data_IF_728297838708
#
_entry.id   IF_728297838708
#
_cell.length_a   1.000
_cell.length_b   1.000
_cell.length_c   1.000
_cell.angle_alpha   90.00
_cell.angle_beta   90.00
_cell.angle_gamma   90.00
#
_symmetry.space_group_name_H-M   'P 1'
#
loop_
_entity.id
_entity.type
_entity.pdbx_description
1 polymer ?
#
# COMPACT_ATOMS: atom_id res chain seq x y z
N UNK A 1 -11.22 -0.78 10.11
CA UNK A 1 -11.00 -0.65 9.20
C UNK A 1 -10.94 1.03 9.23
N UNK A 2 -10.99 1.95 10.39
CA UNK A 2 -11.70 3.26 9.82
C UNK A 2 -10.54 4.02 8.70
N UNK A 3 -9.12 3.88 8.26
CA UNK A 3 -8.43 4.08 7.62
C UNK A 3 -9.24 3.89 6.18
N UNK A 4 -8.59 2.23 6.01
CA UNK A 4 -9.34 1.62 4.83
C UNK A 4 -10.68 2.06 4.40
N UNK A 5 -11.49 2.46 5.55
CA UNK A 5 -13.11 2.82 5.34
C UNK A 5 -12.87 3.96 4.69
N UNK A 6 -12.17 4.70 4.86
CA UNK A 6 -12.49 6.38 4.69
C UNK A 6 -11.22 6.54 3.71
N UNK A 7 -10.56 5.63 3.25
CA UNK A 7 -10.15 6.31 1.96
C UNK A 7 -10.47 5.41 0.56
N UNK A 8 -11.21 4.16 1.07
CA UNK A 8 -12.32 3.74 0.22
C UNK A 8 -13.54 4.44 -0.10
N UNK A 9 -14.02 5.24 0.62
CA UNK A 9 -15.35 6.15 0.81
C UNK A 9 -14.66 7.53 0.06
N UNK A 10 -13.92 7.80 -0.11
CA UNK A 10 -12.85 9.13 -0.33
C UNK A 10 -12.77 8.84 -1.81
N UNK A 11 -12.02 7.61 -2.43
CA UNK A 11 -12.21 7.02 -3.39
C UNK A 11 -13.44 7.25 -4.12
N UNK A 12 -14.35 6.72 -3.52
CA UNK A 12 -15.72 6.37 -4.47
C UNK A 12 -16.59 8.05 -4.24
N UNK A 13 -16.18 8.87 -3.78
CA UNK A 13 -16.59 9.89 -3.69
C UNK A 13 -16.16 10.88 -4.80
N UNK A 14 -15.01 11.10 -5.03
CA UNK A 14 -14.40 11.53 -5.80
C UNK A 14 -14.51 11.15 -7.55
N UNK A 15 -15.00 9.27 -7.34
CA UNK A 15 -14.70 8.92 -8.98
C UNK A 15 -16.39 9.36 -8.79
N UNK A 16 -17.45 9.58 -8.34
CA UNK A 16 -18.33 9.84 -8.30
C UNK A 16 -18.70 11.09 -8.65
N UNK A 17 -17.96 12.08 -8.75
CA UNK A 17 -18.32 13.90 -8.79
C UNK A 17 -18.22 14.38 -8.01
N UNK A 18 -17.79 14.16 -6.95
CA UNK A 18 -17.75 15.02 -5.74
C UNK A 18 -16.84 15.84 -5.70
N UNK A 19 -17.36 16.78 -5.54
CA UNK A 19 -16.10 18.46 -5.75
C UNK A 19 -15.10 18.22 -4.57
N UNK A 20 -14.23 18.25 -4.96
CA UNK A 20 -12.56 18.62 -4.36
C UNK A 20 -13.09 19.25 -2.83
N UNK A 21 -13.70 20.20 -3.14
CA UNK A 21 -14.44 21.55 -1.40
C UNK A 21 -15.33 21.31 -1.07
N UNK A 22 -15.99 20.06 -1.30
CA UNK A 22 -17.20 19.32 -0.60
C UNK A 22 -16.34 19.31 0.90
N UNK A 23 -17.10 20.05 2.19
CA UNK A 23 -16.57 19.26 3.54
C UNK A 23 -16.37 17.87 3.67
N UNK A 24 -17.60 17.40 3.51
CA UNK A 24 -16.79 15.72 3.43
C UNK A 24 -15.81 15.57 2.99
N UNK A 25 -15.24 15.56 1.72
CA UNK A 25 -13.90 15.16 1.09
C UNK A 25 -12.77 15.86 1.92
N UNK A 26 -12.80 16.99 2.12
CA UNK A 26 -11.82 18.34 2.90
C UNK A 26 -11.54 17.76 4.31
N UNK A 27 -12.62 17.17 4.83
CA UNK A 27 -12.23 16.83 6.10
C UNK A 27 -12.33 15.09 5.96
N UNK A 28 -12.77 14.00 5.21
CA UNK A 28 -11.83 13.20 5.21
C UNK A 28 -10.03 13.30 4.39
N UNK A 29 -9.77 13.72 3.61
CA UNK A 29 -8.37 14.11 3.21
C UNK A 29 -7.13 14.74 4.33
N UNK A 30 -8.36 15.71 5.10
CA UNK A 30 -7.06 16.31 6.45
C UNK A 30 -7.07 15.30 7.65
N UNK A 31 -7.99 14.64 7.44
CA UNK A 31 -8.29 13.21 8.69
C UNK A 31 -7.28 12.41 8.27
N UNK A 32 -6.90 11.78 6.88
CA UNK A 32 -6.42 11.08 6.40
C UNK A 32 -4.81 11.60 6.51
N UNK A 33 -4.60 12.84 6.26
CA UNK A 33 -2.88 13.08 6.28
C UNK A 33 -2.69 12.84 8.14
N UNK A 34 -3.73 13.45 9.08
CA UNK A 34 -3.46 13.57 10.17
C UNK A 34 -2.85 11.84 11.03
N UNK A 35 -3.28 11.46 9.98
CA UNK A 35 -3.34 9.70 10.25
C UNK A 35 -1.67 9.08 9.64
N UNK A 36 -1.03 10.04 8.90
CA UNK A 36 -0.23 9.56 8.24
C UNK A 36 1.24 9.15 9.16
N UNK A 37 1.77 8.19 9.12
CA UNK A 37 3.12 7.59 10.07
C UNK A 37 4.12 7.85 9.56
N UNK A 38 5.11 8.66 10.74
CA UNK A 38 6.33 9.50 10.61
C UNK A 38 7.51 8.42 11.53
N UNK A 39 7.40 7.44 11.96
CA UNK A 39 8.04 6.97 13.08
C UNK A 39 8.43 5.52 12.39
N UNK A 40 9.58 4.59 12.30
CA UNK A 40 9.82 3.82 12.48
C UNK A 40 9.25 2.64 12.57
N UNK A 41 8.74 1.72 12.70
CA UNK A 41 7.86 0.13 13.07
C UNK A 41 9.23 -0.83 12.30
N UNK A 42 8.22 -2.51 12.92
CA UNK A 42 9.03 -3.22 12.84
C UNK A 42 9.70 -3.55 11.90
N UNK A 43 8.88 -3.23 10.22
CA UNK A 43 9.84 -3.26 8.95
C UNK A 43 10.52 -2.50 8.59
N UNK A 44 11.42 -1.18 9.45
CA UNK A 44 12.84 -0.96 9.43
C UNK A 44 14.11 -1.63 9.69
N UNK A 45 13.41 -2.84 10.44
CA UNK A 45 14.93 -4.26 10.29
C UNK A 45 15.14 -4.51 8.91
N UNK A 46 14.39 -4.61 7.86
CA UNK A 46 14.92 -5.33 6.93
C UNK A 46 14.47 -3.77 5.72
N UNK A 47 14.38 -2.65 5.98
CA UNK A 47 14.16 -1.66 5.17
C UNK A 47 15.07 -0.87 6.08
N UNK A 48 16.87 -0.54 5.68
CA UNK A 48 17.54 -0.16 6.84
C UNK A 48 17.66 1.22 6.29
N UNK A 49 17.30 2.57 6.84
CA UNK A 49 17.64 3.83 5.95
C UNK A 49 16.13 4.33 5.22
N UNK A 50 15.28 3.42 5.18
CA UNK A 50 13.85 3.86 4.65
C UNK A 50 13.35 4.92 4.90
N UNK A 51 12.64 5.76 4.90
CA UNK A 51 12.54 7.13 5.97
C UNK A 51 10.86 6.25 5.85
N UNK A 52 9.91 6.98 6.72
CA UNK A 52 8.87 6.53 7.11
C UNK A 52 7.64 7.13 6.42
N UNK A 53 6.34 6.76 5.84
CA UNK A 53 5.89 7.73 5.17
C UNK A 53 4.41 6.53 5.05
N UNK A 54 4.30 5.66 5.85
CA UNK A 54 2.70 5.48 5.41
C UNK A 54 1.36 5.49 6.16
N UNK A 55 0.32 4.70 6.22
CA UNK A 55 -0.78 4.29 7.22
C UNK A 55 -0.99 3.14 7.18
N UNK A 56 -1.57 2.84 8.57
CA UNK A 56 -2.14 1.21 8.80
C UNK A 56 -3.41 1.50 8.70
N UNK A 57 -3.93 0.35 8.82
CA UNK A 57 -5.35 0.57 8.59
C UNK A 57 -6.17 0.36 10.21
N UNK A 58 -6.01 0.93 11.13
CA UNK A 58 -6.58 0.95 12.37
C UNK A 58 -5.89 2.42 12.96
N UNK A 59 -6.85 3.23 14.29
CA UNK A 59 -6.58 4.32 14.28
C UNK A 59 -5.46 4.51 14.62
N UNK A 60 -4.83 3.83 15.50
CA UNK A 60 -3.14 4.14 16.23
C UNK A 60 -2.68 2.85 16.23
N UNK A 61 -1.57 2.69 15.09
CA UNK A 61 -1.07 1.83 14.59
C UNK A 61 0.17 1.73 14.10
N UNK A 62 1.38 2.81 15.11
CA UNK A 62 2.18 3.35 14.05
C UNK A 62 3.55 2.45 13.72
N UNK A 63 3.08 1.29 14.40
CA UNK A 63 4.61 0.17 13.96
C UNK A 63 4.42 -1.18 12.86
N UNK A 64 3.00 -0.72 12.43
CA UNK A 64 2.77 -1.61 11.57
C UNK A 64 2.08 -0.92 10.48
N UNK A 65 2.12 -0.15 10.12
CA UNK A 65 1.78 0.42 8.61
C UNK A 65 1.69 -0.28 7.60
N UNK A 66 0.59 -0.61 6.69
CA UNK A 66 0.89 -1.56 5.51
C UNK A 66 1.17 -1.07 4.08
N UNK A 67 1.37 -1.92 3.45
CA UNK A 67 1.42 -1.51 1.93
C UNK A 67 0.04 -1.12 1.37
N UNK A 68 -0.91 -1.67 2.17
CA UNK A 68 -2.16 -2.28 1.33
C UNK A 68 -2.75 -0.58 1.35
N UNK A 69 -3.20 -0.40 2.65
CA UNK A 69 -3.77 0.91 3.66
C UNK A 69 -2.76 2.32 2.74
N UNK A 70 -1.40 2.00 2.80
CA UNK A 70 -0.68 3.15 2.18
C UNK A 70 -1.07 3.77 0.85
N UNK A 71 -0.86 2.83 0.00
CA UNK A 71 -1.41 2.50 -1.59
C UNK A 71 -2.83 3.33 -1.75
N UNK A 72 -3.63 2.77 -1.11
CA UNK A 72 -5.05 3.15 -0.90
C UNK A 72 -5.36 4.41 -0.86
N UNK A 73 -5.20 4.88 0.49
CA UNK A 73 -5.07 6.23 0.96
C UNK A 73 -3.91 7.27 0.55
N UNK A 74 -3.28 6.64 -0.25
CA UNK A 74 -2.31 7.83 -1.08
C UNK A 74 -3.07 7.79 -2.56
N UNK A 75 -3.81 7.26 -3.09
CA UNK A 75 -4.51 6.69 -4.60
C UNK A 75 -6.08 7.76 -4.22
N UNK A 76 -6.77 7.87 -3.32
CA UNK A 76 -7.93 7.94 -2.53
C UNK A 76 -7.40 9.89 -2.27
N UNK A 77 -6.23 9.80 -1.96
CA UNK A 77 -5.57 11.64 -1.78
C UNK A 77 -5.38 11.45 -3.60
N UNK A 78 -5.09 11.23 -4.00
CA UNK A 78 -4.84 12.26 -5.41
C UNK A 78 -6.11 12.37 -6.21
N UNK A 79 -6.81 11.61 -5.94
CA UNK A 79 -7.93 11.44 -6.74
C UNK A 79 -8.61 12.75 -6.37
N UNK A 80 -8.41 12.79 -5.08
CA UNK A 80 -9.42 13.94 -4.40
C UNK A 80 -8.84 15.69 -4.16
N UNK A 81 -7.76 15.53 -5.25
CA UNK A 81 -6.95 16.74 -6.09
C UNK A 81 -6.25 17.24 -4.37
N UNK A 82 -5.59 16.49 -3.86
CA UNK A 82 -4.60 16.67 -2.61
C UNK A 82 -3.34 16.72 -2.92
N UNK A 83 -3.07 16.62 -4.14
CA UNK A 83 -1.90 17.00 -4.87
C UNK A 83 -1.34 18.68 -5.49
N UNK A 84 -2.70 19.40 -5.67
CA UNK A 84 -3.39 20.73 -6.11
C UNK A 84 -2.19 21.73 -4.93
N UNK A 85 -2.30 21.09 -3.55
CA UNK A 85 -2.29 22.22 -2.65
C UNK A 85 -0.59 21.98 -1.78
N UNK A 86 0.10 23.32 -2.00
CA UNK A 86 1.45 23.33 -2.04
C UNK A 86 1.67 22.40 -0.35
N UNK A 87 1.01 22.72 0.51
CA UNK A 87 1.48 22.43 1.55
C UNK A 87 1.03 20.96 2.12
N UNK A 88 0.96 20.09 1.48
CA UNK A 88 1.03 18.61 1.45
C UNK A 88 1.70 17.83 0.93
N UNK A 89 1.99 18.38 -0.22
CA UNK A 89 3.11 17.69 -1.50
C UNK A 89 4.33 17.07 -0.91
N UNK A 90 5.29 17.55 0.10
CA UNK A 90 5.82 17.07 0.55
C UNK A 90 5.97 15.11 1.38
N UNK A 91 4.31 15.98 1.70
CA UNK A 91 3.61 14.58 2.66
C UNK A 91 3.75 13.36 1.80
N UNK A 92 2.85 13.89 0.28
CA UNK A 92 2.59 13.08 -0.37
C UNK A 92 3.54 12.47 -1.14
N UNK A 93 5.02 13.14 -1.49
CA UNK A 93 6.18 12.46 -2.08
C UNK A 93 6.94 11.66 -0.92
N UNK A 94 6.25 11.63 -0.03
CA UNK A 94 7.28 10.48 1.14
C UNK A 94 6.61 9.07 0.85
N UNK A 95 5.61 9.15 1.12
CA UNK A 95 4.56 8.06 0.72
C UNK A 95 5.22 6.73 -0.16
N UNK A 96 5.09 7.39 -1.79
CA UNK A 96 5.86 6.43 -2.65
C UNK A 96 7.12 6.18 -2.11
N UNK A 97 7.72 6.66 -2.03
CA UNK A 97 9.20 6.30 -1.73
C UNK A 97 9.33 5.28 -0.21
N UNK A 98 8.53 4.98 0.54
CA UNK A 98 8.15 4.03 1.30
C UNK A 98 7.33 2.58 0.88
N UNK A 99 6.52 3.09 -0.27
CA UNK A 99 6.31 2.01 -1.15
C UNK A 99 7.09 0.88 -1.65
N UNK A 100 7.83 1.97 -2.31
CA UNK A 100 8.70 1.66 -3.22
C UNK A 100 10.18 0.41 -2.52
N UNK A 101 10.26 1.49 -1.09
CA UNK A 101 11.20 0.62 -0.10
C UNK A 101 11.26 -0.67 -0.16
N UNK A 102 9.58 -0.78 0.18
CA UNK A 102 8.74 -1.47 0.61
C UNK A 102 9.05 -3.31 0.06
N UNK A 103 9.58 -3.02 -1.56
CA UNK A 103 9.07 -4.02 -2.51
C UNK A 103 10.25 -5.30 -2.39
N UNK A 104 9.92 -6.29 -2.31
CA UNK A 104 10.42 -7.46 -2.46
C UNK A 104 11.59 -7.66 -3.45
N UNK A 105 12.26 -9.05 -3.37
CA UNK A 105 13.70 -8.83 -4.43
C UNK A 105 13.49 -9.77 -5.90
N UNK A 106 12.16 -10.44 -5.62
CA UNK A 106 11.13 -11.00 -6.66
C UNK A 106 10.42 -9.91 -7.78
N UNK A 107 9.82 -8.64 -6.68
CA UNK A 107 9.38 -7.94 -7.10
C UNK A 107 7.59 -8.03 -6.67
N UNK A 108 7.31 -8.52 -6.00
CA UNK A 108 6.18 -8.41 -4.98
C UNK A 108 6.19 -7.85 -3.95
N UNK A 109 5.09 -7.87 -3.41
CA UNK A 109 4.84 -7.03 -1.64
C UNK A 109 3.79 -7.67 -1.49
N UNK A 110 4.28 -7.43 0.23
CA UNK A 110 3.64 -8.03 1.15
C UNK A 110 2.98 -6.81 1.80
N UNK A 111 2.06 -7.64 2.19
CA UNK A 111 1.40 -6.39 3.70
C UNK A 111 1.85 -5.60 4.37
N UNK A 112 3.25 -6.11 5.35
CA UNK A 112 3.78 -5.06 6.50
C UNK A 112 5.36 -5.35 6.20
N UNK A 113 6.15 -6.31 5.69
CA UNK A 113 7.23 -6.74 5.36
C UNK A 113 8.50 -7.08 4.13
N UNK A 114 9.21 -6.53 3.94
CA UNK A 114 10.07 -6.77 3.35
C UNK A 114 10.75 -8.58 3.39
N UNK A 115 10.65 -9.81 2.46
CA UNK A 115 11.23 -11.20 2.21
C UNK A 115 10.35 -11.85 3.54
N UNK A 116 9.42 -11.41 3.81
CA UNK A 116 8.91 -12.11 4.67
C UNK A 116 7.86 -13.43 4.34
N UNK A 117 9.23 -14.04 3.74
CA UNK A 117 8.59 -15.44 2.82
C UNK A 117 8.47 -17.08 2.96
N UNK A 118 9.63 -17.10 4.17
CA UNK A 118 9.60 -18.35 4.97
C UNK A 118 8.50 -19.03 5.12
N UNK A 119 8.11 -19.54 4.11
CA UNK A 119 6.72 -20.41 3.89
C UNK A 119 6.50 -21.73 4.87
N UNK A 120 7.89 -22.63 4.97
CA UNK A 120 7.89 -23.55 5.91
C UNK A 120 7.96 -23.22 7.30
N UNK A 121 7.84 -22.57 7.76
CA UNK A 121 6.73 -21.66 9.03
C UNK A 121 5.69 -21.99 9.60
N UNK A 122 4.78 -22.31 7.91
CA UNK A 122 3.76 -22.77 8.37
C UNK A 122 3.90 -24.30 8.22
N UNK A 123 4.47 -24.98 8.55
CA UNK A 123 4.57 -26.81 9.05
C UNK A 123 4.94 -26.95 10.03
N UNK A 124 4.69 -26.38 11.00
CA UNK A 124 5.14 -26.51 12.70
C UNK A 124 3.83 -26.26 13.38
N UNK A 125 3.60 -27.18 14.49
CA UNK A 125 2.42 -27.90 14.86
C UNK A 125 2.52 -26.58 15.72
N UNK A 126 2.95 -25.25 15.58
CA UNK A 126 1.87 -23.70 16.23
C UNK A 126 0.85 -23.36 15.16
N UNK A 127 1.31 -23.56 13.15
CA UNK A 127 0.70 -22.92 12.09
C UNK A 127 -0.29 -23.13 11.68
N UNK A 128 -1.29 -23.48 12.54
CA UNK A 128 -2.94 -24.38 12.21
C UNK A 128 -3.42 -23.72 11.15
N UNK A 129 -3.09 -22.42 11.34
CA UNK A 129 -3.62 -21.00 10.50
C UNK A 129 -3.32 -21.23 9.10
N UNK A 130 -2.06 -21.22 8.97
CA UNK A 130 -0.94 -21.41 7.95
C UNK A 130 -0.76 -20.07 7.32
N UNK A 131 -0.89 -19.01 7.92
CA UNK A 131 -0.97 -17.30 7.56
C UNK A 131 0.49 -16.75 9.07
N UNK A 132 1.67 -17.69 8.99
CA UNK A 132 2.65 -17.07 10.19
C UNK A 132 3.40 -15.76 9.37
N UNK A 133 3.57 -15.94 8.38
CA UNK A 133 4.36 -15.48 7.17
C UNK A 133 3.62 -14.07 6.19
N UNK A 134 4.51 -13.13 5.62
CA UNK A 134 3.73 -12.18 4.80
C UNK A 134 4.45 -12.64 3.86
N UNK A 135 4.30 -13.22 2.97
CA UNK A 135 4.88 -13.15 1.41
C UNK A 135 3.92 -12.47 0.44
N UNK A 136 4.99 -12.08 -1.07
CA UNK A 136 3.92 -11.03 -1.92
C UNK A 136 3.26 -12.08 -2.41
N UNK A 137 1.63 -11.13 -2.39
CA UNK A 137 0.70 -12.01 -3.11
C UNK A 137 0.12 -10.87 -4.33
N UNK A 138 -0.66 -11.26 -5.55
CA UNK A 138 -1.01 -10.55 -6.49
C UNK A 138 -1.57 -9.64 -6.47
N UNK A 139 -2.72 -9.51 -5.68
CA UNK A 139 -3.35 -8.46 -4.74
C UNK A 139 -2.88 -6.71 -4.57
N UNK A 140 -1.94 -7.62 -3.82
CA UNK A 140 -1.00 -6.34 -3.11
C UNK A 140 -0.56 -5.45 -4.51
N UNK A 141 0.97 -6.74 -4.81
CA UNK A 141 1.33 -6.21 -5.94
C UNK A 141 0.99 -5.53 -7.26
N UNK A 142 -0.44 -5.56 -7.49
CA UNK A 142 -1.47 -5.11 -8.69
C UNK A 142 -1.46 -3.76 -7.79
N UNK A 143 -2.41 -3.53 -6.80
CA UNK A 143 -2.47 -2.51 -6.09
C UNK A 143 -1.13 -1.29 -6.58
N UNK A 144 0.18 -2.32 -5.16
CA UNK A 144 1.43 -1.03 -5.86
C UNK A 144 1.63 -0.96 -7.11
N UNK A 145 1.22 -1.49 -8.18
CA UNK A 145 1.23 -0.79 -9.54
C UNK A 145 0.38 0.14 -10.37
N UNK A 146 -0.89 -0.35 -9.84
CA UNK A 146 -1.97 0.96 -9.70
C UNK A 146 -1.26 2.49 -9.40
N UNK A 147 -1.25 2.51 -7.78
CA UNK A 147 -0.71 3.45 -7.24
C UNK A 147 0.67 4.23 -7.71
N UNK A 148 1.64 2.96 -8.44
CA UNK A 148 2.62 3.83 -9.30
C UNK A 148 2.58 4.36 -10.34
N UNK A 149 1.53 3.78 -10.93
CA UNK A 149 1.32 4.34 -12.33
C UNK A 149 0.52 5.65 -12.05
N UNK A 150 -0.29 5.86 -11.05
CA UNK A 150 -0.79 7.45 -11.08
C UNK A 150 0.38 8.28 -10.27
N UNK A 151 1.84 8.02 -10.03
CA UNK A 151 2.61 8.72 -9.67
C UNK A 151 4.15 8.96 -10.83
N UNK A 152 3.23 8.47 -11.65
CA UNK A 152 4.02 8.70 -12.93
C UNK A 152 5.33 7.28 -13.26
N UNK A 153 4.96 6.56 -12.74
CA UNK A 153 6.17 4.94 -12.83
C UNK A 153 5.55 4.71 -13.98
N UNK A 154 6.02 4.05 -15.18
CA UNK A 154 5.43 3.56 -16.46
C UNK A 154 6.22 2.18 -16.50
N UNK A 155 5.55 1.00 -17.63
CA UNK A 155 5.68 -0.20 -17.79
C UNK A 155 7.50 -0.68 -17.56
N UNK A 156 7.76 0.44 -18.03
CA UNK A 156 9.75 0.63 -18.39
C UNK A 156 10.49 0.50 -16.90
N UNK A 157 9.77 1.20 -16.41
CA UNK A 157 10.52 1.30 -14.85
C UNK A 157 10.95 -0.18 -14.07
N UNK A 158 11.93 -0.04 -13.90
CA UNK A 158 12.71 -1.36 -13.27
C UNK A 158 11.52 -2.08 -12.13
N UNK A 159 10.94 -1.09 -11.13
CA UNK A 159 10.06 -1.67 -10.08
C UNK A 159 8.93 -2.32 -10.70
N UNK A 160 8.31 -1.99 -11.35
CA UNK A 160 7.52 -1.73 -12.61
C UNK A 160 7.16 -3.02 -13.44
N UNK A 161 8.54 -3.35 -13.95
CA UNK A 161 9.01 -4.01 -14.81
C UNK A 161 8.96 -6.08 -14.07
N UNK A 162 10.05 -5.38 -12.56
CA UNK A 162 9.59 -6.89 -11.55
C UNK A 162 8.31 -7.67 -11.15
N UNK A 163 7.83 -6.23 -10.55
CA UNK A 163 6.17 -6.48 -9.89
C UNK A 163 5.38 -6.94 -11.34
N UNK A 164 5.16 -6.46 -12.69
CA UNK A 164 4.23 -7.49 -13.71
C UNK A 164 4.58 -8.79 -13.93
N UNK A 165 6.09 -9.43 -14.09
CA UNK A 165 6.40 -10.62 -13.74
C UNK A 165 6.34 -11.12 -12.67
N UNK A 166 6.11 -10.96 -11.30
CA UNK A 166 5.84 -11.82 -10.59
C UNK A 166 4.21 -11.53 -10.58
N UNK A 167 3.20 -10.89 -11.48
CA UNK A 167 1.87 -11.13 -11.81
C UNK A 167 1.66 -11.92 -12.34
N UNK A 168 2.84 -11.83 -13.45
CA UNK A 168 2.34 -13.34 -14.66
C UNK A 168 2.77 -14.55 -14.10
N UNK A 169 3.64 -14.74 -12.89
CA UNK A 169 4.20 -16.11 -12.99
C UNK A 169 3.19 -16.42 -11.57
N UNK A 170 1.96 -15.51 -11.14
CA UNK A 170 1.52 -16.00 -9.75
C UNK A 170 -0.10 -16.07 -10.33
N UNK A 171 0.27 -15.94 -11.57
CA UNK A 171 -1.12 -16.42 -12.28
C UNK A 171 -2.22 -17.92 -12.47
N UNK A 172 -2.89 -17.94 -12.09
CA UNK A 172 -3.37 -19.60 -12.01
C UNK A 172 -3.66 -20.19 -13.56
N UNK A 173 -3.25 -21.01 -13.53
CA UNK A 173 -3.84 -22.09 -14.96
C UNK A 173 -5.31 -21.87 -15.50
N UNK A 174 -6.16 -21.66 -14.96
CA UNK A 174 -7.55 -20.78 -15.15
C UNK A 174 -7.24 -19.54 -15.88
N UNK A 175 -6.17 -18.94 -15.72
CA UNK A 175 -6.30 -17.65 -15.87
C UNK A 175 -6.60 -16.23 -14.95
N UNK A 176 -7.21 -17.01 -13.28
CA UNK A 176 -7.74 -15.90 -12.36
C UNK A 176 -6.49 -15.67 -11.18
N UNK A 177 -6.29 -14.76 -10.50
CA UNK A 177 -5.37 -14.86 -9.25
C UNK A 177 -6.14 -14.97 -7.98
N UNK A 178 -5.14 -15.16 -7.27
CA UNK A 178 -5.90 -15.37 -5.94
C UNK A 178 -5.93 -14.42 -5.41
N UNK A 179 -6.82 -14.15 -4.41
CA UNK A 179 -7.02 -12.98 -3.65
C UNK A 179 -7.48 -12.86 -2.12
N UNK A 180 -5.67 -12.75 -1.52
CA UNK A 180 -5.40 -13.29 -0.12
C UNK A 180 -6.55 -12.16 0.83
N UNK A 181 -6.54 -10.92 0.51
CA UNK A 181 -7.53 -10.42 1.30
C UNK A 181 -8.66 -9.50 0.92
N UNK A 182 -9.33 -10.05 -0.28
CA UNK A 182 -10.56 -9.67 -1.14
C UNK A 182 -10.73 -9.23 -2.22
#
# INVERSE_FOLDING_TARGET
>A
SPVWDTCLSLTALSEGGAPNDHPAVRQAVDWLFDNQIFVNGDWSKNAKGLESGGWAFQYENDKYPDVDDTGMVLMALLRAGAHEKDAKKKRLNQAPNWVLGMQNPDGSWGAFDIGNNCGYLNNIPFADHGALVDPGTADLTARCIELLSMVGYGSESPVVTRALRFIREDQEEDGSWYGRWG
#
